data_IF_553533746770
#
_entry.id   IF_553533746770
#
_cell.length_a   1.000
_cell.length_b   1.000
_cell.length_c   1.000
_cell.angle_alpha   90.00
_cell.angle_beta   90.00
_cell.angle_gamma   90.00
#
_symmetry.space_group_name_H-M   'P 1'
#
loop_
_entity.id
_entity.type
_entity.pdbx_description
1 polymer ?
#
# COMPACT_ATOMS: atom_id res chain seq x y z
N UNK A 1 -7.93 -61.55 37.38
CA UNK A 1 -8.34 -61.00 35.98
C UNK A 1 -8.65 -59.14 36.01
N UNK A 2 -8.10 -59.02 36.23
CA UNK A 2 -8.53 -57.36 36.19
C UNK A 2 -8.58 -56.41 35.13
N UNK A 3 -9.39 -56.27 34.46
CA UNK A 3 -9.41 -55.73 33.11
C UNK A 3 -9.35 -54.08 33.16
N UNK A 4 -8.23 -53.70 32.26
CA UNK A 4 -7.68 -52.47 32.20
C UNK A 4 -8.95 -51.76 31.59
N UNK A 5 -8.33 -50.15 32.69
CA UNK A 5 -9.00 -48.65 32.93
C UNK A 5 -8.79 -48.05 31.17
N UNK A 6 -9.85 -48.33 30.09
CA UNK A 6 -9.65 -47.83 29.44
C UNK A 6 -10.56 -46.38 29.26
N UNK A 7 -9.53 -45.44 29.45
CA UNK A 7 -10.04 -44.19 29.04
C UNK A 7 -10.37 -43.85 27.69
N UNK A 8 -12.13 -43.77 27.85
CA UNK A 8 -12.78 -43.00 26.26
C UNK A 8 -12.39 -42.10 25.62
N UNK A 9 -11.43 -41.01 26.60
CA UNK A 9 -11.64 -39.49 25.65
C UNK A 9 -10.35 -39.14 25.52
N UNK A 10 -9.34 -39.78 24.94
CA UNK A 10 -8.55 -38.94 23.84
C UNK A 10 -9.31 -38.85 22.77
N UNK A 11 -9.70 -37.45 22.35
CA UNK A 11 -9.92 -36.97 21.01
C UNK A 11 -8.96 -37.09 19.93
N UNK A 12 -9.04 -37.64 19.02
CA UNK A 12 -7.85 -37.29 17.97
C UNK A 12 -7.13 -36.13 17.55
N UNK A 13 -6.58 -36.06 18.01
CA UNK A 13 -5.78 -34.57 17.29
C UNK A 13 -5.92 -34.10 15.77
N UNK A 14 -7.08 -33.69 15.66
CA UNK A 14 -7.30 -33.44 14.43
C UNK A 14 -6.60 -32.56 13.90
N UNK A 15 -5.30 -32.83 13.30
CA UNK A 15 -4.51 -32.51 12.76
C UNK A 15 -4.84 -31.34 11.89
N UNK A 16 -5.29 -29.49 12.07
CA UNK A 16 -5.68 -28.87 11.25
C UNK A 16 -5.05 -28.85 10.04
N UNK A 17 -5.61 -28.67 8.81
CA UNK A 17 -5.13 -29.22 7.46
C UNK A 17 -5.17 -28.02 7.22
N UNK A 18 -4.71 -27.03 8.01
CA UNK A 18 -4.06 -25.74 7.75
C UNK A 18 -2.81 -24.60 7.83
N UNK A 19 -2.09 -25.95 8.48
CA UNK A 19 -0.68 -25.70 9.13
C UNK A 19 0.15 -25.17 7.59
N UNK A 20 0.04 -24.23 7.03
CA UNK A 20 1.15 -23.88 5.85
C UNK A 20 1.94 -22.87 6.46
N UNK A 21 3.38 -23.06 6.86
CA UNK A 21 3.96 -22.13 7.48
C UNK A 21 3.79 -21.15 6.55
N UNK A 22 3.57 -19.56 7.06
CA UNK A 22 3.65 -18.76 6.62
C UNK A 22 5.19 -18.42 5.87
N UNK A 23 5.24 -18.22 4.93
CA UNK A 23 6.61 -17.81 4.65
C UNK A 23 6.87 -16.70 5.18
N UNK A 24 8.27 -16.10 6.10
CA UNK A 24 8.52 -15.14 6.60
C UNK A 24 8.10 -14.09 5.69
N UNK A 25 8.67 -14.05 4.47
CA UNK A 25 8.03 -12.72 3.87
C UNK A 25 6.69 -12.40 3.65
N UNK A 26 5.60 -13.36 4.56
CA UNK A 26 4.02 -12.81 4.17
C UNK A 26 3.65 -12.99 5.59
N UNK A 27 4.90 -13.02 6.65
CA UNK A 27 4.23 -12.56 8.07
C UNK A 27 4.00 -11.72 8.46
N UNK A 28 4.37 -10.75 7.90
CA UNK A 28 3.94 -9.41 8.30
C UNK A 28 3.02 -8.44 7.80
N UNK A 29 1.50 -9.33 7.11
CA UNK A 29 0.27 -8.91 6.34
C UNK A 29 -0.19 -7.59 7.32
N UNK A 30 0.55 -7.27 8.32
CA UNK A 30 -0.52 -6.38 9.55
C UNK A 30 -0.18 -4.97 8.87
N UNK A 31 -1.38 -4.19 9.19
CA UNK A 31 -1.27 -2.73 9.00
C UNK A 31 -0.19 -1.72 9.60
N UNK A 32 0.19 -0.83 9.48
CA UNK A 32 1.41 -0.26 9.94
C UNK A 32 0.72 1.00 10.60
N UNK A 33 0.38 1.48 11.97
CA UNK A 33 -0.39 2.70 12.06
C UNK A 33 1.05 3.31 12.82
N UNK A 34 0.79 4.54 12.35
CA UNK A 34 2.22 5.56 13.04
C UNK A 34 3.20 5.63 12.50
N UNK A 35 3.12 4.54 11.53
CA UNK A 35 4.53 5.09 10.20
C UNK A 35 5.23 6.47 10.27
N UNK A 36 6.45 6.14 10.03
CA UNK A 36 7.01 7.20 9.95
C UNK A 36 7.49 7.24 8.13
N UNK A 37 7.84 8.58 7.59
CA UNK A 37 8.23 8.83 6.27
C UNK A 37 8.96 8.06 5.34
N UNK A 38 9.63 7.53 6.24
CA UNK A 38 11.19 6.25 6.04
C UNK A 38 10.94 5.39 5.23
N UNK A 39 9.81 5.11 7.11
CA UNK A 39 9.22 3.36 7.38
C UNK A 39 8.38 3.40 5.84
N UNK A 40 7.48 4.26 5.41
CA UNK A 40 6.35 4.14 4.42
C UNK A 40 7.06 3.86 3.34
N UNK A 41 8.10 4.60 2.69
CA UNK A 41 9.31 4.27 1.68
C UNK A 41 9.32 2.67 1.72
N UNK A 42 10.41 2.82 2.43
CA UNK A 42 11.08 1.56 2.64
C UNK A 42 9.70 -0.11 2.89
N UNK A 43 9.00 -0.02 3.15
CA UNK A 43 7.59 -0.59 2.85
C UNK A 43 6.83 -0.65 1.58
N UNK A 44 6.85 0.60 0.99
CA UNK A 44 6.00 0.46 0.00
C UNK A 44 7.24 -0.23 -1.36
N UNK A 45 8.41 0.01 -1.46
CA UNK A 45 9.28 -1.07 -2.02
C UNK A 45 9.56 -2.44 -1.75
N UNK A 46 9.26 -2.74 0.09
CA UNK A 46 9.64 -4.24 0.25
C UNK A 46 8.31 -4.79 0.12
N UNK A 47 6.94 -4.17 0.15
CA UNK A 47 5.61 -4.78 -0.31
C UNK A 47 4.79 -4.86 -1.41
N UNK A 48 5.74 -4.36 -2.84
CA UNK A 48 4.88 -4.62 -3.93
C UNK A 48 4.65 -5.41 -4.51
N UNK A 49 5.07 -6.52 -4.43
CA UNK A 49 4.09 -7.52 -4.96
C UNK A 49 3.37 -8.45 -4.43
N UNK A 50 3.07 -7.84 -3.42
CA UNK A 50 1.75 -8.20 -2.19
C UNK A 50 0.39 -7.40 -2.05
N UNK A 51 -0.38 -8.02 -2.91
CA UNK A 51 -1.77 -7.51 -3.03
C UNK A 51 -2.83 -7.86 -1.98
N UNK A 52 -2.46 -8.89 -1.19
CA UNK A 52 -3.17 -9.15 0.04
C UNK A 52 -2.78 -8.15 1.46
N UNK A 53 -3.44 -8.38 1.98
CA UNK A 53 -3.47 -7.39 3.45
C UNK A 53 -3.78 -6.22 3.35
N UNK A 54 -3.81 -5.40 4.35
CA UNK A 54 -4.18 -3.96 4.61
C UNK A 54 -2.91 -2.91 4.61
N UNK A 55 -3.07 -1.71 4.62
CA UNK A 55 -2.05 -0.71 4.23
C UNK A 55 -3.07 0.51 5.57
N UNK A 56 -2.53 0.59 6.20
CA UNK A 56 -2.53 2.18 7.24
C UNK A 56 -2.63 3.19 6.49
N UNK A 57 -3.54 4.16 7.18
CA UNK A 57 -3.48 5.49 6.86
C UNK A 57 -1.80 6.22 6.91
N UNK A 58 -1.49 6.32 7.66
CA UNK A 58 0.03 6.71 7.79
C UNK A 58 0.98 6.06 7.54
N UNK A 59 1.04 4.86 6.77
CA UNK A 59 1.39 4.02 5.84
C UNK A 59 1.42 4.60 4.28
N UNK A 60 0.28 4.71 3.52
CA UNK A 60 -0.41 5.44 2.68
C UNK A 60 0.08 6.71 2.14
N UNK A 61 -0.66 7.50 3.19
CA UNK A 61 -0.13 9.10 3.14
C UNK A 61 0.93 9.31 2.99
N UNK A 62 2.29 9.05 3.65
CA UNK A 62 3.22 9.31 4.01
C UNK A 62 3.82 8.91 2.54
N UNK A 63 3.58 7.85 2.26
CA UNK A 63 3.98 7.26 0.89
C UNK A 63 3.41 8.32 -0.21
N UNK A 64 2.40 8.73 -0.36
CA UNK A 64 1.98 9.67 -1.04
C UNK A 64 2.54 11.16 -1.34
N UNK A 65 2.95 11.56 -0.07
CA UNK A 65 3.52 12.80 0.32
C UNK A 65 5.56 12.60 -0.33
N UNK A 66 5.74 11.40 0.13
CA UNK A 66 6.83 11.47 -0.63
C UNK A 66 7.42 10.90 -1.88
N UNK A 67 6.65 10.62 -1.99
CA UNK A 67 5.98 10.57 -3.74
C UNK A 67 5.93 11.78 -4.56
N UNK A 68 4.95 12.87 -3.79
CA UNK A 68 4.73 13.87 -4.47
C UNK A 68 6.22 14.60 -4.49
N UNK A 69 7.01 15.09 -3.36
CA UNK A 69 8.16 15.21 -2.91
C UNK A 69 9.07 14.82 -4.17
N UNK A 70 9.44 13.84 -4.43
CA UNK A 70 10.28 13.15 -5.35
C UNK A 70 10.24 13.58 -6.75
N UNK A 71 8.63 13.24 -6.93
CA UNK A 71 8.11 14.34 -8.32
C UNK A 71 8.20 15.61 -8.42
N UNK A 72 7.91 15.96 -7.83
CA UNK A 72 8.53 17.87 -7.87
C UNK A 72 9.79 18.00 -7.79
N UNK A 73 10.77 17.19 -7.21
CA UNK A 73 12.19 17.50 -7.18
C UNK A 73 12.34 17.13 -8.64
N UNK A 74 12.32 16.31 -9.54
CA UNK A 74 12.23 15.62 -10.77
C UNK A 74 11.62 16.68 -11.61
N UNK A 75 10.71 17.57 -11.66
CA UNK A 75 10.24 18.29 -12.22
C UNK A 75 11.29 19.75 -12.48
N UNK A 76 11.33 19.75 -10.58
CA UNK A 76 12.39 21.01 -10.69
C UNK A 76 13.49 20.97 -11.02
N UNK A 77 14.34 20.13 -11.12
CA UNK A 77 15.73 19.79 -11.36
C UNK A 77 16.00 19.99 -12.49
N UNK A 78 15.25 19.55 -13.67
CA UNK A 78 15.81 19.94 -15.28
C UNK A 78 15.16 21.04 -15.67
N UNK A 79 14.26 21.96 -14.98
CA UNK A 79 14.21 23.27 -14.88
C UNK A 79 15.14 24.39 -14.23
N UNK A 80 15.57 23.58 -13.56
CA UNK A 80 16.78 24.37 -12.80
C UNK A 80 17.77 24.26 -13.81
N UNK A 81 18.24 23.32 -14.65
CA UNK A 81 19.40 22.78 -15.32
C UNK A 81 19.51 23.48 -16.69
N UNK A 82 18.06 24.04 -17.25
CA UNK A 82 17.30 24.59 -18.48
C UNK A 82 17.62 26.05 -18.36
N UNK A 83 17.55 26.58 -16.68
CA UNK A 83 17.87 28.08 -16.87
C UNK A 83 18.98 28.13 -16.78
N UNK A 84 20.10 27.31 -15.56
CA UNK A 84 21.22 27.84 -15.52
C UNK A 84 22.13 27.30 -16.42
N UNK A 85 21.76 26.93 -18.16
CA UNK A 85 22.58 26.59 -19.44
C UNK A 85 22.13 27.38 -20.14
N UNK A 86 20.75 28.49 -20.05
CA UNK A 86 20.26 29.62 -20.52
C UNK A 86 19.26 29.04 -21.64
N UNK A 87 19.34 27.61 -21.44
CA UNK A 87 18.04 27.23 -22.29
C UNK A 87 16.34 27.87 -22.48
N UNK A 88 16.61 28.46 -20.97
CA UNK A 88 15.12 29.16 -20.97
C UNK A 88 15.39 30.47 -19.94
N UNK A 89 14.73 31.19 -19.71
CA UNK A 89 15.09 32.82 -18.88
C UNK A 89 14.07 32.48 -17.70
N UNK A 90 13.39 31.98 -17.41
CA UNK A 90 12.77 31.37 -16.01
C UNK A 90 12.12 30.50 -15.59
N UNK A 91 12.32 29.67 -14.56
CA UNK A 91 11.94 28.96 -13.36
C UNK A 91 10.40 28.72 -13.84
N UNK A 92 9.68 29.51 -13.66
CA UNK A 92 8.12 29.98 -13.40
C UNK A 92 7.23 30.00 -14.45
N UNK A 93 7.89 31.58 -15.03
CA UNK A 93 7.63 32.15 -16.06
C UNK A 93 8.33 31.99 -17.46
N UNK A 94 7.57 31.15 -18.40
CA UNK A 94 8.59 31.38 -19.85
C UNK A 94 7.92 30.12 -20.69
N UNK A 95 7.98 30.90 -22.36
CA UNK A 95 7.93 29.62 -23.18
C UNK A 95 8.45 27.79 -22.86
N UNK A 96 8.24 27.21 -22.65
CA UNK A 96 8.64 25.78 -22.83
C UNK A 96 9.28 25.16 -24.17
N UNK A 97 10.49 26.02 -24.18
CA UNK A 97 11.46 25.42 -24.91
C UNK A 97 12.13 24.32 -24.22
N UNK A 98 11.97 23.45 -25.21
CA UNK A 98 12.43 22.22 -24.83
C UNK A 98 14.14 21.98 -25.10
N UNK A 99 14.73 22.42 -23.60
CA UNK A 99 16.58 22.39 -23.38
C UNK A 99 16.79 20.60 -23.42
N UNK A 100 18.04 20.67 -23.91
CA UNK A 100 18.94 19.27 -23.53
C UNK A 100 18.30 18.38 -22.60
N UNK A 101 18.20 18.99 -21.71
CA UNK A 101 17.83 18.70 -19.86
C UNK A 101 16.65 17.73 -20.16
N UNK A 102 15.48 18.57 -20.71
CA UNK A 102 13.84 18.22 -20.55
C UNK A 102 14.15 16.45 -21.37
N UNK A 103 14.82 15.92 -22.42
CA UNK A 103 15.17 14.51 -22.90
C UNK A 103 15.40 13.55 -21.78
N UNK A 104 16.09 13.99 -21.10
CA UNK A 104 17.02 13.25 -19.94
C UNK A 104 16.57 13.20 -18.68
N UNK A 105 15.39 14.16 -18.24
CA UNK A 105 14.77 14.40 -17.34
C UNK A 105 13.55 13.39 -17.67
N UNK A 106 13.22 13.66 -19.35
CA UNK A 106 11.74 12.73 -19.68
C UNK A 106 11.82 11.49 -19.43
N UNK A 107 13.24 10.88 -19.68
CA UNK A 107 13.46 9.35 -19.51
C UNK A 107 13.63 8.75 -18.14
N UNK A 108 13.98 10.02 -16.83
CA UNK A 108 14.11 9.28 -15.50
C UNK A 108 12.94 9.30 -15.04
N UNK A 109 12.05 10.30 -15.22
CA UNK A 109 10.51 10.70 -15.05
C UNK A 109 9.91 9.44 -15.89
N UNK A 110 9.84 9.07 -16.62
CA UNK A 110 9.45 7.55 -17.36
C UNK A 110 9.77 6.80 -16.38
N UNK A 111 11.45 6.08 -16.30
CA UNK A 111 11.52 4.88 -15.58
C UNK A 111 11.08 5.20 -14.14
N UNK A 112 11.22 6.66 -13.39
CA UNK A 112 10.29 6.43 -12.16
C UNK A 112 8.98 6.17 -12.04
N UNK A 113 8.24 6.96 -12.58
CA UNK A 113 6.71 6.30 -13.39
C UNK A 113 6.36 5.28 -13.08
N UNK A 114 6.74 4.58 -14.58
CA UNK A 114 7.06 2.77 -14.53
C UNK A 114 7.39 1.91 -13.53
N UNK A 115 8.06 2.09 -12.82
CA UNK A 115 8.92 1.76 -11.33
C UNK A 115 7.96 1.66 -10.50
N UNK A 116 7.25 2.52 -10.48
CA UNK A 116 5.79 2.91 -9.41
C UNK A 116 4.46 2.80 -9.38
N UNK A 117 4.65 1.89 -10.89
CA UNK A 117 3.12 1.19 -11.36
C UNK A 117 3.01 0.01 -10.39
N UNK A 118 3.73 -1.09 -10.51
CA UNK A 118 3.13 -2.12 -9.85
C UNK A 118 3.14 -1.46 -8.14
N UNK A 119 4.04 -1.53 -7.80
CA UNK A 119 3.90 -0.77 -6.22
C UNK A 119 2.51 0.26 -5.74
N UNK A 120 2.38 0.67 -6.55
CA UNK A 120 1.56 1.72 -6.27
C UNK A 120 0.14 1.14 -6.63
N UNK A 121 -0.54 0.15 -7.25
CA UNK A 121 -0.83 -1.18 -7.28
C UNK A 121 -1.49 -1.55 -6.37
N UNK A 122 -0.08 -2.13 -5.75
CA UNK A 122 -0.35 -2.82 -4.53
C UNK A 122 -0.69 -2.22 -3.01
N UNK A 123 -0.31 -0.75 -2.88
CA UNK A 123 -0.37 -0.05 -1.79
C UNK A 123 -1.87 0.44 -2.28
N UNK A 124 -2.63 0.69 -3.23
CA UNK A 124 -4.11 1.29 -3.40
C UNK A 124 -5.12 0.07 -3.40
N UNK A 125 -4.40 -1.47 -3.52
CA UNK A 125 -5.13 -2.44 -3.58
C UNK A 125 -5.19 -2.56 -1.76
N UNK A 126 -4.27 -2.83 -1.49
CA UNK A 126 -4.27 -2.71 0.13
C UNK A 126 -4.40 -1.96 1.16
N UNK A 127 -4.82 -0.30 0.53
CA UNK A 127 -5.69 0.56 1.51
C UNK A 127 -6.55 0.51 0.95
N UNK A 128 -7.77 0.14 0.12
CA UNK A 128 -8.95 -0.25 -0.60
C UNK A 128 -9.30 -1.63 0.70
N UNK A 129 -8.57 -2.81 0.90
CA UNK A 129 -8.80 -3.72 1.72
C UNK A 129 -9.00 -3.01 3.28
N UNK A 130 -8.07 -2.19 3.51
CA UNK A 130 -8.50 -1.51 4.97
C UNK A 130 -9.58 -0.76 5.14
N UNK A 131 -10.66 -0.26 4.36
CA UNK A 131 -11.25 0.20 4.24
C UNK A 131 -12.92 -0.45 4.08
N UNK A 132 -12.46 -2.16 3.92
CA UNK A 132 -13.19 -3.17 3.25
C UNK A 132 -13.80 -3.16 1.73
N UNK A 133 -13.02 -2.42 1.28
CA UNK A 133 -13.55 -2.78 -0.27
C UNK A 133 -12.77 -3.57 -1.09
N UNK A 134 -13.13 -3.67 -2.24
CA UNK A 134 -12.15 -4.46 -3.00
C UNK A 134 -10.85 -3.69 -3.56
N UNK A 135 -9.93 -4.44 -4.26
CA UNK A 135 -8.55 -3.69 -4.28
C UNK A 135 -9.14 -3.17 -6.06
N UNK A 136 -10.08 -3.72 -6.66
CA UNK A 136 -10.82 -3.28 -7.99
C UNK A 136 -11.28 -1.55 -7.76
N UNK A 137 -11.50 -1.51 -6.49
CA UNK A 137 -12.16 0.24 -6.07
C UNK A 137 -11.32 1.24 -6.95
N UNK A 138 -10.10 0.89 -6.69
CA UNK A 138 -8.79 1.67 -7.13
C UNK A 138 -8.86 2.27 -9.05
N UNK A 139 -9.85 1.35 -9.38
CA UNK A 139 -10.00 1.63 -11.12
C UNK A 139 -10.79 2.77 -11.11
N UNK A 140 -11.27 3.43 -9.98
CA UNK A 140 -12.25 4.57 -9.89
C UNK A 140 -11.13 6.20 -10.09
N UNK A 141 -9.93 6.11 -10.21
CA UNK A 141 -8.86 6.56 -10.39
C UNK A 141 -8.89 6.69 -12.44
N UNK A 142 -9.41 5.93 -13.23
CA UNK A 142 -9.92 6.53 -14.40
C UNK A 142 -10.32 7.07 -14.95
N UNK A 143 -11.42 7.46 -14.02
CA UNK A 143 -12.44 8.55 -13.99
C UNK A 143 -11.98 9.68 -13.30
N UNK A 144 -11.00 11.04 -14.20
CA UNK A 144 -10.52 12.38 -14.12
C UNK A 144 -11.35 13.40 -13.21
N UNK A 145 -10.62 13.66 -12.48
CA UNK A 145 -11.40 14.68 -11.53
C UNK A 145 -12.20 13.81 -10.32
N UNK A 146 -13.56 13.48 -10.75
CA UNK A 146 -14.59 12.87 -9.92
C UNK A 146 -14.04 11.76 -9.47
N UNK A 147 -13.52 10.71 -9.69
CA UNK A 147 -12.89 9.45 -9.54
C UNK A 147 -11.86 9.67 -8.65
N UNK A 148 -10.85 10.79 -8.95
CA UNK A 148 -9.85 10.98 -8.12
C UNK A 148 -9.96 11.19 -6.58
N UNK A 149 -10.97 12.83 -6.90
CA UNK A 149 -11.39 13.18 -5.33
C UNK A 149 -12.11 11.94 -4.25
N UNK A 150 -12.82 11.29 -5.24
CA UNK A 150 -13.63 10.16 -4.78
C UNK A 150 -12.27 9.31 -4.00
N UNK A 151 -11.52 8.57 -4.76
CA UNK A 151 -10.76 7.72 -3.95
C UNK A 151 -9.94 8.21 -2.85
N UNK A 152 -9.32 9.98 -3.27
CA UNK A 152 -8.56 10.29 -2.14
C UNK A 152 -9.82 10.18 -0.97
N UNK A 153 -10.64 10.66 -1.16
CA UNK A 153 -12.11 10.24 0.05
C UNK A 153 -12.21 9.36 0.89
N UNK A 154 -12.20 8.04 0.16
CA UNK A 154 -12.05 6.60 0.38
C UNK A 154 -10.76 6.10 1.20
N UNK A 155 -9.22 6.67 0.43
CA UNK A 155 -8.67 6.55 1.08
C UNK A 155 -7.70 7.22 2.41
N UNK A 156 -8.53 8.05 2.83
CA UNK A 156 -8.94 9.25 4.07
C UNK A 156 -9.89 8.43 4.94
N UNK A 157 -10.90 7.41 4.74
CA UNK A 157 -11.37 7.00 5.64
C UNK A 157 -11.41 6.01 7.14
N UNK A 158 -11.67 6.12 7.47
CA UNK A 158 -10.90 5.07 9.18
C UNK A 158 -10.79 3.47 9.03
N UNK A 159 -9.94 2.95 8.94
CA UNK A 159 -9.92 1.22 9.06
C UNK A 159 -11.30 1.08 9.38
N UNK A 160 -11.68 -0.15 8.55
CA UNK A 160 -12.97 -0.89 9.05
C UNK A 160 -12.41 -2.21 9.73
N UNK A 161 -13.40 -2.56 10.54
CA UNK A 161 -12.86 -3.81 10.67
C UNK A 161 -13.36 -4.91 10.18
N UNK A 162 -13.91 -4.94 9.14
CA UNK A 162 -13.86 -5.84 8.38
C UNK A 162 -13.30 -6.09 7.14
N UNK A 163 -12.29 -5.14 7.14
CA UNK A 163 -11.05 -5.20 6.32
C UNK A 163 -10.18 -6.46 6.84
N UNK A 164 -10.67 -6.79 7.89
CA UNK A 164 -9.25 -7.94 8.34
C UNK A 164 -9.74 -9.19 7.82
N UNK A 165 -10.52 -9.36 7.08
CA UNK A 165 -10.80 -10.57 5.74
C UNK A 165 -9.75 -10.88 4.88
N UNK A 166 -9.06 -9.68 4.35
CA UNK A 166 -7.97 -9.70 3.61
C UNK A 166 -6.43 -9.69 4.32
N UNK A 167 -6.48 -10.09 5.55
CA UNK A 167 -5.20 -10.13 6.06
C UNK A 167 -5.21 -11.72 6.25
N UNK A 168 -3.71 -12.38 5.53
CA UNK A 168 -3.21 -13.73 5.50
C UNK A 168 -1.72 -14.10 6.18
N UNK A 169 -1.77 -13.00 7.21
CA UNK A 169 -0.23 -13.48 8.34
C UNK A 169 -1.31 -13.98 9.60
N UNK A 170 -0.45 -14.55 10.54
CA UNK A 170 -0.73 -15.06 11.59
C UNK A 170 -2.43 -14.40 12.60
N UNK A 171 -2.30 -13.49 12.26
CA UNK A 171 -2.98 -12.60 13.00
C UNK A 171 -4.71 -13.16 12.34
N UNK A 172 -4.45 -13.81 11.27
CA UNK A 172 -5.59 -14.83 11.07
C UNK A 172 -6.33 -15.73 12.01
N UNK A 173 -5.34 -16.21 12.59
CA UNK A 173 -5.94 -17.67 13.65
C UNK A 173 -6.09 -17.00 14.82
N UNK A 174 -7.31 -16.94 14.98
CA UNK A 174 -7.88 -16.93 16.39
C UNK A 174 -7.83 -15.37 17.18
N UNK A 175 -8.24 -14.04 16.79
CA UNK A 175 -8.51 -13.08 17.50
C UNK A 175 -10.41 -13.10 17.37
N UNK A 176 -11.11 -13.86 17.22
CA UNK A 176 -12.83 -13.45 17.55
C UNK A 176 -12.94 -12.11 17.57
N UNK A 177 -13.78 -11.60 16.12
CA UNK A 177 -14.02 -10.41 16.67
C UNK A 177 -14.72 -10.56 17.04
N UNK A 178 -14.46 -9.59 18.68
CA UNK A 178 -15.40 -9.63 19.77
C UNK A 178 -16.41 -8.65 19.13
N UNK A 179 -17.81 -9.31 19.26
CA UNK A 179 -19.32 -8.66 19.01
C UNK A 179 -19.86 -7.85 19.93
N UNK A 180 -18.76 -7.45 20.57
CA UNK A 180 -18.91 -6.22 22.02
C UNK A 180 -19.32 -4.89 21.63
N UNK A 181 -19.01 -4.65 20.58
CA UNK A 181 -19.52 -3.36 20.22
C UNK A 181 -20.26 -2.90 19.07
N UNK A 182 -21.07 -3.88 18.97
CA UNK A 182 -22.62 -3.76 18.62
C UNK A 182 -23.76 -2.44 18.81
N UNK A 183 -23.68 -1.42 18.64
CA UNK A 183 -24.65 -0.66 19.41
C UNK A 183 -25.92 -1.04 19.30
N UNK A 184 -27.09 -1.92 20.40
CA UNK A 184 -28.03 -1.74 20.23
C UNK A 184 -28.83 -0.93 20.01
#
# INVERSE_FOLDING_TARGET
MSNADEDPQAAPETIRKHDHPIPPRFADDSPLPGAGPIQAFLRFWKRYPIFTGRASRSEFWWWVVVHAVIVTALLVIGRGVDVATGATTGFWEGQVTEGPAWGAQSILSGIWGLATIIPGLSLNARRMHDTDHSGWWQLINLVPIFGWFFFIWLAAQPSDRGGARYDTGPNREGAPIKPADAPQ
#
